data_IF_817320328090
#
_entry.id   IF_817320328090
#
_cell.length_a   1.000
_cell.length_b   1.000
_cell.length_c   1.000
_cell.angle_alpha   90.00
_cell.angle_beta   90.00
_cell.angle_gamma   90.00
#
_symmetry.space_group_name_H-M   'P 1'
#
loop_
_entity.id
_entity.type
_entity.pdbx_description
1 polymer ?
#
# COMPACT_ATOMS: atom_id res chain seq x y z
N UNK A 1 -44.70 -49.69 5.57
CA UNK A 1 -44.44 -48.33 6.06
C UNK A 1 -44.86 -47.60 5.39
N UNK A 2 -45.67 -46.45 5.88
CA UNK A 2 -46.44 -45.55 5.47
C UNK A 2 -45.55 -44.80 4.65
N UNK A 3 -46.13 -44.56 2.90
CA UNK A 3 -44.85 -44.52 1.96
C UNK A 3 -44.97 -42.90 2.00
N UNK A 4 -45.91 -41.85 2.23
CA UNK A 4 -46.92 -40.89 2.55
C UNK A 4 -45.71 -40.07 3.45
N UNK A 5 -45.70 -41.11 4.42
CA UNK A 5 -44.86 -40.25 5.94
C UNK A 5 -43.07 -40.38 5.50
N UNK A 6 -42.59 -41.06 4.71
CA UNK A 6 -41.39 -40.98 4.31
C UNK A 6 -41.02 -39.83 3.66
N UNK A 7 -42.20 -39.45 2.43
CA UNK A 7 -41.92 -38.41 1.90
C UNK A 7 -42.07 -36.94 2.63
N UNK A 8 -43.00 -36.84 3.19
CA UNK A 8 -42.79 -35.88 4.31
C UNK A 8 -41.90 -35.81 5.20
N UNK A 9 -41.10 -36.66 5.74
CA UNK A 9 -39.97 -36.30 6.04
C UNK A 9 -38.79 -36.01 5.25
N UNK A 10 -38.77 -36.69 4.28
CA UNK A 10 -37.80 -36.20 3.16
C UNK A 10 -38.08 -35.04 2.51
N UNK A 11 -39.22 -34.29 2.51
CA UNK A 11 -39.08 -32.73 2.12
C UNK A 11 -38.73 -31.66 3.24
N UNK A 12 -39.23 -32.41 4.71
CA UNK A 12 -38.82 -31.36 5.77
C UNK A 12 -37.36 -31.66 5.72
N UNK A 13 -36.71 -32.88 5.70
CA UNK A 13 -35.35 -32.91 5.50
C UNK A 13 -34.18 -32.01 4.45
N UNK A 14 -34.87 -31.98 3.25
CA UNK A 14 -34.63 -31.14 2.52
C UNK A 14 -34.81 -29.44 3.09
N UNK A 15 -35.90 -29.25 2.86
CA UNK A 15 -36.24 -27.73 3.57
C UNK A 15 -35.27 -27.08 4.48
N UNK A 16 -35.16 -28.33 5.56
CA UNK A 16 -33.86 -28.08 6.32
C UNK A 16 -32.15 -27.66 5.33
N UNK A 17 -32.05 -28.54 4.92
CA UNK A 17 -30.78 -29.19 4.36
C UNK A 17 -30.95 -27.41 3.29
N UNK A 18 -32.06 -26.90 2.71
CA UNK A 18 -31.67 -25.34 2.11
C UNK A 18 -31.66 -24.23 2.93
N UNK A 19 -32.51 -24.27 4.28
CA UNK A 19 -32.41 -23.22 4.86
C UNK A 19 -30.98 -23.32 5.52
N UNK A 20 -30.56 -24.43 6.13
CA UNK A 20 -29.06 -24.84 6.60
C UNK A 20 -27.78 -23.43 5.73
N UNK A 21 -28.25 -24.02 4.51
CA UNK A 21 -27.45 -23.56 3.14
C UNK A 21 -27.37 -22.09 3.30
N UNK A 22 -28.87 -21.52 2.80
CA UNK A 22 -29.01 -20.35 2.97
C UNK A 22 -28.66 -19.44 4.34
N UNK A 23 -28.55 -19.90 5.71
CA UNK A 23 -27.78 -20.07 6.84
C UNK A 23 -26.59 -19.53 6.87
N UNK A 24 -25.86 -20.44 5.92
CA UNK A 24 -24.10 -21.05 6.05
C UNK A 24 -23.52 -19.57 4.98
N UNK A 25 -24.61 -19.09 4.13
CA UNK A 25 -24.09 -18.13 2.86
C UNK A 25 -24.30 -16.97 3.43
N UNK A 26 -25.23 -16.69 4.18
CA UNK A 26 -25.53 -15.45 4.94
C UNK A 26 -24.60 -15.11 6.33
N UNK A 27 -24.17 -16.26 6.92
CA UNK A 27 -23.01 -15.68 7.37
C UNK A 27 -21.48 -15.65 7.16
N UNK A 28 -21.17 -16.61 5.64
CA UNK A 28 -20.21 -16.38 5.10
C UNK A 28 -20.20 -15.07 4.67
N UNK A 29 -21.47 -14.33 4.17
CA UNK A 29 -20.70 -13.42 3.41
C UNK A 29 -20.83 -12.14 4.49
N UNK A 30 -21.80 -12.46 5.71
CA UNK A 30 -21.08 -11.21 6.53
C UNK A 30 -19.97 -11.27 7.30
N UNK A 31 -19.55 -12.73 7.25
CA UNK A 31 -17.81 -12.70 7.60
C UNK A 31 -16.73 -12.03 6.47
N UNK A 32 -17.22 -12.11 5.73
CA UNK A 32 -16.11 -11.38 4.40
C UNK A 32 -16.29 -9.77 4.38
N UNK A 33 -17.91 -9.51 4.61
CA UNK A 33 -17.97 -8.16 4.77
C UNK A 33 -17.57 -7.41 5.81
N UNK A 34 -17.78 -7.75 6.88
CA UNK A 34 -17.21 -7.40 8.55
C UNK A 34 -15.63 -7.72 8.36
N UNK A 35 -14.85 -8.69 7.86
CA UNK A 35 -13.46 -8.47 7.71
C UNK A 35 -12.83 -7.68 6.83
N UNK A 36 -13.54 -7.23 5.66
CA UNK A 36 -13.34 -6.28 4.51
C UNK A 36 -13.48 -4.94 5.28
N UNK A 37 -14.59 -4.99 5.95
CA UNK A 37 -15.02 -3.58 6.54
C UNK A 37 -13.49 -2.91 7.48
N UNK A 38 -13.07 -4.06 8.56
CA UNK A 38 -12.23 -4.32 9.28
C UNK A 38 -10.69 -4.00 8.88
N UNK A 39 -10.84 -4.69 7.63
CA UNK A 39 -9.18 -4.26 7.13
C UNK A 39 -9.53 -2.55 5.88
N UNK A 40 -10.50 -2.29 5.52
CA UNK A 40 -10.90 -0.67 5.42
C UNK A 40 -10.48 -0.11 6.56
N UNK A 41 -11.05 -0.22 7.81
CA UNK A 41 -10.58 0.79 8.35
C UNK A 41 -9.55 0.45 9.10
N UNK A 42 -8.34 -0.48 9.37
CA UNK A 42 -7.37 -0.73 9.69
C UNK A 42 -6.48 0.22 8.90
N UNK A 43 -6.91 0.25 7.18
CA UNK A 43 -6.34 0.70 5.74
C UNK A 43 -6.20 2.41 6.02
N UNK A 44 -8.05 2.86 6.56
CA UNK A 44 -8.08 4.13 6.63
C UNK A 44 -7.03 4.86 7.91
N UNK A 45 -6.59 4.23 9.06
CA UNK A 45 -5.76 4.45 10.26
C UNK A 45 -4.30 4.27 9.79
N UNK A 46 -3.94 3.45 9.06
CA UNK A 46 -2.58 3.56 8.26
C UNK A 46 -2.43 4.61 7.14
N UNK A 47 -3.65 4.76 6.65
CA UNK A 47 -3.56 6.32 6.29
C UNK A 47 -3.37 7.62 6.99
N UNK A 48 -3.66 7.57 7.90
CA UNK A 48 -4.07 8.86 8.97
C UNK A 48 -2.23 9.10 9.61
N UNK A 49 -1.32 7.43 10.18
CA UNK A 49 -0.46 7.90 10.50
C UNK A 49 0.81 7.66 9.20
N UNK A 50 0.13 7.37 8.32
CA UNK A 50 1.42 7.60 7.33
C UNK A 50 0.98 9.27 6.84
N UNK A 51 -0.08 10.08 7.21
CA UNK A 51 0.09 11.57 6.62
C UNK A 51 1.09 12.02 7.89
N UNK A 52 0.52 11.88 8.85
CA UNK A 52 1.76 12.02 10.39
C UNK A 52 3.17 12.49 10.16
N UNK A 53 3.29 11.21 9.82
CA UNK A 53 4.97 10.70 9.58
C UNK A 53 5.58 11.42 7.91
N UNK A 54 4.35 11.73 6.88
CA UNK A 54 4.95 12.75 5.76
C UNK A 54 5.07 14.28 6.14
N UNK A 55 4.31 14.35 6.88
CA UNK A 55 4.14 15.79 7.41
C UNK A 55 5.89 16.08 8.41
N UNK A 56 5.76 15.21 9.07
CA UNK A 56 6.82 14.91 10.20
C UNK A 56 8.26 15.19 9.06
N UNK A 57 8.80 14.43 8.07
CA UNK A 57 9.20 14.47 6.58
C UNK A 57 9.43 15.62 6.26
N UNK A 58 8.32 16.51 5.94
CA UNK A 58 8.31 17.10 5.16
C UNK A 58 8.70 18.42 6.02
N UNK A 59 8.34 18.54 6.80
CA UNK A 59 9.07 19.12 8.26
C UNK A 59 10.17 19.45 8.15
N UNK A 60 10.93 18.21 8.29
CA UNK A 60 12.46 17.88 8.12
C UNK A 60 13.28 18.59 6.65
N UNK A 61 12.33 18.57 6.14
CA UNK A 61 13.34 18.51 4.73
C UNK A 61 13.02 20.06 4.73
N UNK A 62 11.89 20.60 5.14
CA UNK A 62 12.05 22.33 4.98
C UNK A 62 12.96 23.22 6.01
N UNK A 63 13.18 22.43 7.42
CA UNK A 63 14.29 22.73 7.91
C UNK A 63 15.95 22.64 7.52
N UNK A 64 15.91 21.86 6.66
CA UNK A 64 16.77 21.79 6.21
C UNK A 64 17.35 22.59 4.98
N UNK A 65 16.44 22.98 4.54
CA UNK A 65 16.67 24.01 3.19
C UNK A 65 16.59 25.37 3.94
N UNK A 66 15.36 25.82 4.92
CA UNK A 66 15.94 27.07 5.70
C UNK A 66 17.03 27.31 6.67
N UNK A 67 16.81 26.01 7.33
CA UNK A 67 18.07 26.41 8.59
C UNK A 67 19.77 25.91 7.55
N UNK A 68 19.76 25.72 6.45
CA UNK A 68 20.98 25.29 5.98
C UNK A 68 22.29 24.51 7.24
N UNK A 69 21.83 23.24 7.87
CA UNK A 69 22.41 23.11 8.95
C UNK A 69 24.01 22.05 8.51
N UNK A 70 23.97 22.05 6.92
CA UNK A 70 25.23 21.70 6.07
C UNK A 70 26.32 22.33 5.71
N UNK A 71 25.66 23.72 6.03
CA UNK A 71 26.50 24.63 5.42
C UNK A 71 26.85 24.86 4.19
N UNK A 72 25.60 24.58 2.98
CA UNK A 72 25.78 24.41 1.68
C UNK A 72 26.24 26.16 0.83
N UNK A 73 27.01 25.78 0.54
CA UNK A 73 27.89 27.19 -0.59
C UNK A 73 27.08 27.78 -2.03
N UNK A 74 26.76 26.29 -2.55
CA UNK A 74 26.00 26.15 -3.67
C UNK A 74 24.50 25.90 -3.95
N UNK A 75 23.97 26.44 -4.80
CA UNK A 75 22.55 26.21 -4.93
C UNK A 75 22.44 25.04 -5.50
N UNK A 76 23.22 24.12 -6.00
CA UNK A 76 23.29 22.73 -6.71
C UNK A 76 23.49 21.77 -5.48
N UNK A 77 23.44 22.22 -4.53
CA UNK A 77 23.81 21.00 -2.97
C UNK A 77 22.39 21.17 -2.78
N UNK A 78 21.70 21.65 -2.67
CA UNK A 78 20.44 21.75 -2.02
C UNK A 78 19.43 21.01 -3.00
N UNK A 79 19.54 20.46 -4.16
CA UNK A 79 18.65 19.54 -5.39
C UNK A 79 18.20 18.43 -5.13
N UNK A 80 19.25 17.56 -3.72
CA UNK A 80 18.30 16.35 -3.06
C UNK A 80 17.26 16.81 -2.88
N UNK A 81 17.61 17.86 -2.11
CA UNK A 81 16.26 18.00 -0.62
C UNK A 81 15.13 19.07 -1.49
N UNK A 82 15.56 19.23 -2.42
CA UNK A 82 14.32 20.14 -3.01
C UNK A 82 13.90 18.66 -3.97
N UNK A 83 14.12 17.98 -4.53
CA UNK A 83 13.75 16.51 -4.79
C UNK A 83 13.25 15.99 -4.21
N UNK A 84 13.88 15.48 -2.56
CA UNK A 84 12.62 15.15 -1.87
C UNK A 84 11.43 15.88 -1.28
N UNK A 85 11.47 16.89 -1.26
CA UNK A 85 10.09 17.96 -0.96
C UNK A 85 8.81 17.70 -1.92
N UNK A 86 9.56 17.48 -3.34
CA UNK A 86 8.50 17.24 -4.02
C UNK A 86 8.04 15.62 -4.52
N UNK A 87 8.96 15.17 -4.42
CA UNK A 87 8.80 13.54 -4.33
C UNK A 87 7.60 13.24 -2.80
N UNK A 88 7.79 13.89 -1.68
CA UNK A 88 7.19 13.83 -0.23
C UNK A 88 5.29 14.47 -0.71
N UNK A 89 6.03 15.84 -1.53
CA UNK A 89 4.51 16.55 -1.80
C UNK A 89 3.43 15.44 -2.86
N UNK A 90 4.23 14.60 -3.74
CA UNK A 90 3.58 14.01 -4.96
C UNK A 90 3.01 12.82 -4.20
N UNK A 91 3.26 12.41 -3.36
CA UNK A 91 2.92 10.89 -2.32
C UNK A 91 1.50 11.45 -1.53
N UNK A 92 2.22 12.33 -1.14
CA UNK A 92 0.86 12.98 0.05
C UNK A 92 -0.06 13.60 -0.65
N UNK A 93 -0.18 14.03 -1.85
CA UNK A 93 -1.45 14.17 -3.17
C UNK A 93 -1.65 12.94 -3.52
N UNK A 94 -1.28 12.35 -3.98
CA UNK A 94 -1.74 10.94 -4.16
C UNK A 94 -2.65 10.26 -3.37
N UNK A 95 -1.96 9.82 -1.93
CA UNK A 95 -2.40 9.42 -0.81
C UNK A 95 -3.87 10.03 -0.39
N UNK A 96 -3.86 11.46 -0.63
CA UNK A 96 -5.19 12.21 -0.30
C UNK A 96 -5.83 12.05 -1.75
N UNK A 97 -5.83 11.82 -2.76
CA UNK A 97 -6.73 11.69 -3.77
C UNK A 97 -7.23 9.86 -3.82
N UNK A 98 -6.29 9.43 -3.31
CA UNK A 98 -6.86 7.48 -2.68
C UNK A 98 -7.75 7.25 -1.95
N UNK A 99 -7.52 8.50 -0.79
CA UNK A 99 -8.16 8.56 0.70
C UNK A 99 -9.71 8.95 0.54
N UNK A 100 -9.89 10.07 -0.38
CA UNK A 100 -10.66 10.40 -1.06
C UNK A 100 -12.14 9.59 -1.72
N UNK A 101 -10.99 9.34 -2.68
CA UNK A 101 -12.15 8.25 -3.26
C UNK A 101 -12.46 6.75 -2.69
N UNK A 102 -11.43 6.48 -1.71
CA UNK A 102 -11.90 5.37 -0.82
C UNK A 102 -12.97 6.13 0.22
N UNK A 103 -13.12 7.15 0.35
CA UNK A 103 -14.10 7.48 1.31
C UNK A 103 -15.59 7.89 0.76
N UNK A 104 -15.60 7.83 -0.71
CA UNK A 104 -16.81 7.99 -1.58
C UNK A 104 -17.36 6.45 -1.58
N UNK A 105 -16.78 5.60 -1.24
CA UNK A 105 -17.36 4.08 -1.37
C UNK A 105 -18.20 3.57 -0.39
N UNK A 106 -19.71 3.58 -0.45
CA UNK A 106 -20.13 3.00 0.06
C UNK A 106 -20.75 1.69 0.03
N UNK A 107 -20.07 0.41 1.09
CA UNK A 107 -20.28 -0.60 0.89
C UNK A 107 -21.57 -0.97 1.44
N UNK A 108 -22.67 -1.01 0.39
CA UNK A 108 -23.83 -2.07 0.83
C UNK A 108 -23.58 -3.07 0.25
N UNK A 109 -24.49 -3.94 0.89
CA UNK A 109 -24.44 -5.53 1.34
C UNK A 109 -24.69 -6.37 -0.09
N UNK A 110 -26.00 -5.65 -1.06
CA UNK A 110 -25.43 -5.93 -2.20
C UNK A 110 -24.48 -6.15 -3.55
N UNK A 111 -24.05 -4.82 -3.26
CA UNK A 111 -22.83 -4.48 -3.86
C UNK A 111 -21.85 -4.86 -3.70
N UNK A 112 -21.28 -5.48 -2.53
CA UNK A 112 -19.94 -6.48 -2.45
C UNK A 112 -18.85 -6.66 -3.03
N UNK A 113 -19.27 -7.58 -4.15
CA UNK A 113 -18.25 -7.61 -5.18
C UNK A 113 -17.86 -6.25 -6.23
N UNK A 114 -18.73 -5.95 -6.23
CA UNK A 114 -18.44 -3.91 -7.12
C UNK A 114 -17.65 -3.34 -6.25
N UNK A 115 -18.24 -2.73 -4.85
CA UNK A 115 -17.01 -2.17 -3.93
C UNK A 115 -15.51 -2.73 -3.95
N UNK A 116 -15.54 -4.04 -3.63
CA UNK A 116 -13.99 -5.03 -3.47
C UNK A 116 -13.42 -4.67 -5.01
N UNK A 117 -14.12 -4.51 -6.42
CA UNK A 117 -13.12 -4.66 -7.48
C UNK A 117 -12.97 -3.25 -7.15
N UNK A 118 -13.91 -1.97 -7.26
CA UNK A 118 -13.66 -0.89 -7.08
C UNK A 118 -12.29 -0.25 -6.40
N UNK A 119 -12.35 -0.64 -4.86
CA UNK A 119 -11.23 -0.75 -4.08
C UNK A 119 -9.85 -1.34 -4.65
N UNK A 120 -9.65 -2.50 -5.21
CA UNK A 120 -8.65 -3.08 -6.46
C UNK A 120 -8.22 -2.30 -7.19
N UNK A 121 -9.30 -1.50 -7.96
CA UNK A 121 -8.68 -0.47 -9.19
C UNK A 121 -8.05 0.25 -8.56
N UNK A 122 -8.93 1.08 -7.46
CA UNK A 122 -7.74 2.36 -6.98
C UNK A 122 -6.83 2.02 -6.47
N UNK A 123 -6.76 0.94 -5.63
CA UNK A 123 -4.65 0.23 -4.89
C UNK A 123 -4.26 0.40 -6.37
N UNK A 124 -4.58 -0.37 -7.69
CA UNK A 124 -3.38 -0.82 -8.78
C UNK A 124 -3.37 0.31 -9.79
N UNK A 125 -4.11 1.10 -9.71
CA UNK A 125 -4.09 2.52 -10.58
C UNK A 125 -2.99 3.10 -10.35
N UNK A 126 -2.12 3.64 -9.04
CA UNK A 126 -1.17 4.77 -8.63
C UNK A 126 0.15 3.71 -8.68
N UNK A 127 -0.13 2.74 -8.65
CA UNK A 127 1.10 1.58 -8.32
C UNK A 127 2.76 2.58 -8.92
N UNK A 128 2.14 1.95 -10.29
CA UNK A 128 3.31 2.07 -11.37
C UNK A 128 3.71 3.51 -11.19
N UNK A 129 3.28 4.57 -10.96
CA UNK A 129 3.92 5.65 -10.91
C UNK A 129 4.77 6.04 -9.97
N UNK A 130 3.87 5.56 -8.39
CA UNK A 130 4.70 5.41 -6.87
C UNK A 130 5.69 4.67 -7.25
N UNK A 131 6.18 3.79 -8.03
CA UNK A 131 6.97 3.42 -7.65
C UNK A 131 8.27 4.21 -9.12
N UNK A 132 7.91 4.93 -9.88
CA UNK A 132 9.11 5.78 -10.62
C UNK A 132 9.57 6.46 -9.70
N UNK A 133 8.37 6.99 -8.61
CA UNK A 133 8.74 8.36 -7.56
C UNK A 133 9.65 7.98 -6.53
N UNK A 134 9.28 6.42 -5.89
CA UNK A 134 10.03 5.95 -5.59
C UNK A 134 11.46 6.11 -5.69
N UNK A 135 11.51 5.09 -7.14
CA UNK A 135 13.11 4.77 -7.79
C UNK A 135 13.61 6.77 -7.61
N UNK A 136 13.03 7.73 -8.13
CA UNK A 136 13.88 8.98 -8.00
C UNK A 136 14.09 9.32 -6.56
N UNK A 137 13.35 9.38 -5.27
CA UNK A 137 13.78 9.58 -4.08
C UNK A 137 15.23 8.59 -3.48
N UNK A 138 14.53 7.28 -3.98
CA UNK A 138 15.58 6.68 -3.41
C UNK A 138 17.48 6.86 -4.13
N UNK A 139 17.41 7.09 -5.44
CA UNK A 139 18.96 7.82 -6.70
C UNK A 139 18.87 9.13 -5.69
N UNK A 140 17.51 10.19 -5.21
CA UNK A 140 18.13 11.57 -4.68
C UNK A 140 18.69 11.12 -3.47
N UNK A 141 18.52 10.38 -2.39
CA UNK A 141 19.05 10.24 -0.92
C UNK A 141 20.29 9.48 -1.18
N UNK A 142 20.03 8.64 -2.30
CA UNK A 142 21.55 7.58 -2.05
C UNK A 142 22.64 8.02 -2.35
N UNK A 143 22.45 8.78 -3.90
CA UNK A 143 23.87 8.90 -4.64
C UNK A 143 23.43 10.88 -4.98
N UNK A 144 23.06 11.12 -5.15
CA UNK A 144 22.66 12.80 -4.96
C UNK A 144 23.04 13.74 -3.67
N UNK A 145 22.56 13.12 -2.56
CA UNK A 145 23.04 13.60 -1.24
C UNK A 145 23.94 13.40 -1.20
N UNK A 146 25.19 12.44 -0.80
CA UNK A 146 26.17 11.71 -0.58
C UNK A 146 27.06 13.54 -1.73
N UNK A 147 26.55 13.30 -2.64
CA UNK A 147 27.44 14.06 -3.69
C UNK A 147 27.11 15.41 -3.55
N UNK A 148 26.33 15.80 -2.85
CA UNK A 148 26.25 17.30 -2.53
C UNK A 148 27.36 18.08 -1.93
N UNK A 149 27.79 17.20 -0.61
CA UNK A 149 28.89 17.67 0.18
C UNK A 149 30.44 17.66 -0.77
N UNK A 150 30.46 16.64 -1.97
CA UNK A 150 31.29 16.40 -2.30
C UNK A 150 32.56 18.27 -2.77
N UNK A 151 31.96 18.93 -3.35
CA UNK A 151 33.15 20.03 -3.17
C UNK A 151 33.46 20.50 -2.02
N UNK A 152 33.23 20.41 -0.73
CA UNK A 152 33.64 20.94 0.53
C UNK A 152 34.72 19.68 1.13
N UNK A 153 34.48 18.64 0.58
CA UNK A 153 35.82 17.80 0.87
C UNK A 153 36.62 17.89 0.03
N UNK A 154 36.34 18.11 -1.21
CA UNK A 154 37.75 18.08 -2.33
C UNK A 154 38.45 19.50 -1.58
N UNK A 155 38.20 20.49 -0.80
CA UNK A 155 38.89 21.06 -0.42
C UNK A 155 39.43 20.90 0.24
N UNK A 156 39.09 19.98 1.26
CA UNK A 156 40.01 19.84 2.61
C UNK A 156 40.76 18.35 2.17
N UNK A 157 40.40 17.49 1.35
CA UNK A 157 41.05 16.03 1.65
C UNK A 157 41.53 16.18 0.15
N UNK A 158 41.19 16.45 -0.84
CA UNK A 158 41.75 16.26 -2.36
C UNK A 158 40.83 15.58 -2.78
N UNK A 159 40.44 14.87 -4.22
CA UNK A 159 39.58 14.68 -5.52
C UNK A 159 39.71 13.09 -5.58
N UNK A 160 40.34 12.13 -4.93
CA UNK A 160 40.73 10.65 -4.68
C UNK A 160 39.71 10.50 -3.12
N UNK A 161 40.56 10.91 -1.76
CA UNK A 161 40.01 10.66 -0.67
C UNK A 161 38.64 11.06 -0.51
N UNK A 162 38.34 12.32 -1.38
CA UNK A 162 36.69 12.79 -1.26
C UNK A 162 35.33 11.71 -1.83
N UNK A 163 36.19 11.13 -2.94
CA UNK A 163 35.62 10.27 -3.69
C UNK A 163 34.92 9.16 -2.78
N UNK A 164 36.31 8.63 -2.74
CA UNK A 164 36.36 7.29 -1.79
C UNK A 164 35.41 7.60 -0.37
N UNK A 165 35.45 8.30 0.56
CA UNK A 165 34.94 8.49 1.59
C UNK A 165 32.92 8.99 1.38
N UNK A 166 32.89 9.33 -0.02
CA UNK A 166 31.24 9.35 -0.50
C UNK A 166 30.83 7.26 -0.93
N UNK A 167 31.67 7.16 -1.26
CA UNK A 167 31.72 5.56 -1.88
C UNK A 167 30.90 4.68 -0.62
N UNK A 168 31.51 4.86 0.64
CA UNK A 168 30.64 3.90 1.67
C UNK A 168 29.37 4.52 2.12
N UNK A 169 28.34 5.94 2.36
CA UNK A 169 27.74 5.21 2.31
C UNK A 169 26.80 5.17 1.18
N UNK A 170 27.10 5.50 0.37
CA UNK A 170 26.39 4.44 -1.18
C UNK A 170 26.15 3.30 -1.13
N UNK A 171 27.44 2.98 -0.68
CA UNK A 171 27.20 1.12 -0.89
C UNK A 171 26.70 0.65 0.59
N UNK A 172 26.68 1.33 1.33
CA UNK A 172 25.57 0.77 2.96
C UNK A 172 24.27 0.80 2.08
N UNK A 173 23.89 1.86 1.13
CA UNK A 173 22.34 2.14 1.15
C UNK A 173 22.12 1.09 0.06
N UNK A 174 22.90 0.86 -1.06
CA UNK A 174 22.76 -0.42 -2.07
C UNK A 174 22.76 -1.32 -0.92
N UNK A 175 23.44 -1.87 -0.10
CA UNK A 175 23.30 -2.95 0.54
C UNK A 175 21.79 -3.24 1.47
N UNK A 176 21.17 -2.34 1.85
CA UNK A 176 19.75 -2.38 2.73
C UNK A 176 19.14 -2.26 1.37
N UNK A 177 19.30 -1.65 0.58
CA UNK A 177 17.95 -1.86 -1.12
C UNK A 177 17.97 -3.40 -1.16
N UNK A 178 18.95 -3.56 -1.70
CA UNK A 178 19.37 -5.46 -1.99
C UNK A 178 18.96 -6.60 -0.84
N UNK A 179 18.65 -6.00 0.28
CA UNK A 179 18.11 -7.16 1.81
C UNK A 179 16.33 -6.53 1.33
N UNK A 180 15.98 -5.29 1.56
CA UNK A 180 14.93 -5.17 1.37
C UNK A 180 14.56 -5.44 -0.03
N UNK A 181 15.02 -5.86 -1.14
CA UNK A 181 14.30 -6.53 -1.98
C UNK A 181 14.17 -8.00 -2.04
N UNK A 182 14.71 -8.71 -1.32
CA UNK A 182 15.60 -10.05 -1.10
C UNK A 182 13.86 -10.50 0.11
N UNK A 183 13.71 -9.54 1.20
CA UNK A 183 12.90 -10.00 1.62
C UNK A 183 11.54 -9.57 1.30
N UNK A 184 11.41 -8.94 -0.07
CA UNK A 184 10.25 -8.49 -0.63
C UNK A 184 9.22 -7.41 -0.08
N UNK A 185 10.15 -6.63 0.68
CA UNK A 185 9.48 -5.38 1.30
C UNK A 185 8.55 -4.29 0.09
N UNK A 186 8.69 -4.88 -1.14
CA UNK A 186 8.08 -4.32 -2.44
C UNK A 186 6.74 -5.01 -2.72
N UNK A 187 6.72 -5.98 -2.27
CA UNK A 187 5.26 -7.04 -2.73
C UNK A 187 4.12 -6.54 -1.81
N UNK A 188 2.95 -5.95 -2.73
CA UNK A 188 2.23 -5.58 -2.23
C UNK A 188 1.40 -6.69 -1.53
N UNK A 189 1.40 -6.87 -0.38
CA UNK A 189 0.55 -8.16 0.15
C UNK A 189 -0.66 -7.17 0.84
N UNK A 190 -1.39 -6.23 1.05
CA UNK A 190 -2.61 -5.93 1.02
C UNK A 190 -3.44 -6.13 0.03
N UNK A 191 -3.11 -5.71 -1.23
CA UNK A 191 -3.43 -5.72 -2.68
C UNK A 191 -3.80 -7.02 -2.44
N UNK A 192 -2.50 -8.23 -2.74
CA UNK A 192 -2.99 -9.42 -2.87
C UNK A 192 -4.34 -10.30 -1.87
N UNK A 193 -4.55 -9.77 -0.24
CA UNK A 193 -5.75 -10.48 0.64
C UNK A 193 -7.10 -9.63 -0.13
N UNK A 194 -7.08 -8.58 -0.71
CA UNK A 194 -8.28 -8.17 -1.28
C UNK A 194 -8.34 -8.89 -2.52
N UNK A 195 -7.70 -9.28 -3.39
CA UNK A 195 -8.00 -10.12 -4.48
C UNK A 195 -8.12 -11.85 -3.85
N UNK A 196 -7.51 -12.16 -2.95
CA UNK A 196 -7.64 -13.56 -2.03
C UNK A 196 -9.65 -13.20 -1.92
N UNK A 197 -9.57 -12.80 -0.93
CA UNK A 197 -11.45 -12.43 -0.62
C UNK A 197 -12.10 -12.25 -1.51
N UNK A 198 -11.49 -11.39 -2.95
CA UNK A 198 -12.83 -11.55 -3.80
C UNK A 198 -12.70 -12.66 -4.90
N UNK A 199 -11.93 -13.43 -4.83
CA UNK A 199 -11.85 -15.13 -5.47
C UNK A 199 -12.01 -16.01 -4.33
N UNK A 200 -12.74 -15.71 -3.01
CA UNK A 200 -13.41 -16.43 -2.27
C UNK A 200 -14.88 -15.93 -2.80
N UNK A 201 -15.42 -15.14 -2.76
CA UNK A 201 -16.54 -14.76 -3.25
C UNK A 201 -16.82 -15.22 -4.95
N UNK A 202 -16.20 -15.06 -5.09
CA UNK A 202 -16.58 -16.00 -6.90
C UNK A 202 -16.35 -17.29 -6.75
N UNK A 203 -15.36 -17.86 -5.97
CA UNK A 203 -16.18 -19.52 -5.74
C UNK A 203 -16.82 -19.99 -5.00
N UNK A 204 -17.92 -19.42 -4.17
CA UNK A 204 -19.11 -19.14 -3.75
C UNK A 204 -20.02 -18.97 -4.48
N UNK A 205 -19.58 -18.03 -5.29
CA UNK A 205 -20.97 -17.98 -6.20
C UNK A 205 -21.14 -19.25 -7.52
N UNK A 206 -19.72 -19.78 -7.72
CA UNK A 206 -19.68 -20.71 -8.29
C UNK A 206 -20.17 -22.12 -8.18
N UNK A 207 -20.14 -22.69 -7.01
CA UNK A 207 -20.21 -23.27 -5.80
C UNK A 207 -22.20 -23.16 -6.06
N UNK A 208 -22.32 -22.19 -5.46
CA UNK A 208 -23.64 -21.75 -5.04
C UNK A 208 -24.30 -22.26 -7.38
N UNK A 209 -23.84 -21.88 -8.05
CA UNK A 209 -24.61 -21.99 -9.26
C UNK A 209 -24.81 -23.38 -9.61
N UNK A 210 -23.48 -24.37 -9.16
CA UNK A 210 -23.06 -25.81 -9.58
C UNK A 210 -24.43 -26.42 -8.72
N UNK A 211 -25.46 -25.60 -7.58
CA UNK A 211 -25.91 -26.46 -6.89
C UNK A 211 -27.98 -26.10 -6.72
N UNK A 212 -27.70 -25.20 -7.75
CA UNK A 212 -29.05 -25.18 -8.32
C UNK A 212 -29.17 -25.88 -9.90
#
# INVERSE_FOLDING_TARGET
MNTDALKEAWKKLDRKVQATNLLNERLILSMIADRSKNRFQSVKRNYWIGFGWLAFCMCAGLMVIIGNPFDYTYLIQFVPMIIYCVCLVVIVVNMFLSYRRLNNITIDYASVRSALAEIIAIYERPQKFMKYILYVFIVSQTILFPLSFLPKNIDNLGFWPAMFERLIPISIAFLILFIAYKLGAFKDRQSQKFKDDLNELDQLKAVIKELD
#
